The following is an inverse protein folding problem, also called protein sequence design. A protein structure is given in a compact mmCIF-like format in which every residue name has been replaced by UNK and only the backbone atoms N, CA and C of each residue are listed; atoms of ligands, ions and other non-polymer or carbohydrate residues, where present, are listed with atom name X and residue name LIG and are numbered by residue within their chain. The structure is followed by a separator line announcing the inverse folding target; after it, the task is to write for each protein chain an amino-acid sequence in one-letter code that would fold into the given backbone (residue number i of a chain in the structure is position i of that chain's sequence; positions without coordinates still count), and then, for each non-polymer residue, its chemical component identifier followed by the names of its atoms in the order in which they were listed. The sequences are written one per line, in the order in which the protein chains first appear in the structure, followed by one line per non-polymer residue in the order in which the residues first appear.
data_IF_872512703836
#
_entry.id   IF_872512703836
#
_cell.length_a   1.000
_cell.length_b   1.000
_cell.length_c   1.000
_cell.angle_alpha   90.00
_cell.angle_beta   90.00
_cell.angle_gamma   90.00
#
_symmetry.space_group_name_H-M   'P 1'
#
loop_
_entity.id
_entity.type
_entity.pdbx_description
1 polymer ?
#
# COMPACT_ATOMS: atom_id res chain seq x y z
N UNK A 1 -20.19 -3.69 -10.66
CA UNK A 1 -19.49 -2.91 -10.25
C UNK A 1 -18.61 -3.99 -9.31
N UNK A 2 -16.76 -3.12 -9.45
CA UNK A 2 -16.32 -3.50 -8.58
C UNK A 2 -15.99 -2.79 -7.25
N UNK A 3 -16.42 -3.46 -6.10
CA UNK A 3 -16.07 -2.75 -4.65
C UNK A 3 -15.03 -2.81 -4.35
N UNK A 4 -14.46 -1.70 -3.76
CA UNK A 4 -13.20 -1.61 -3.73
C UNK A 4 -13.19 -1.48 -1.74
N UNK A 5 -12.50 -2.30 -0.76
CA UNK A 5 -12.51 -2.24 0.61
C UNK A 5 -11.70 -1.27 0.93
N UNK A 6 -11.75 -0.32 1.62
CA UNK A 6 -10.87 0.51 2.29
C UNK A 6 -10.07 -0.20 3.62
N UNK A 7 -9.10 0.03 3.71
CA UNK A 7 -8.33 -0.46 5.21
C UNK A 7 -7.63 0.43 5.78
N UNK A 8 -8.11 1.53 6.94
CA UNK A 8 -7.19 1.90 7.59
C UNK A 8 -6.39 2.04 8.69
N UNK A 9 -5.47 2.25 8.53
CA UNK A 9 -4.62 1.66 10.22
C UNK A 9 -3.16 2.49 9.74
N UNK A 10 -2.24 1.50 10.91
CA UNK A 10 -0.58 2.03 10.37
C UNK A 10 -0.12 0.33 9.51
N UNK A 11 0.80 0.94 8.74
CA UNK A 11 1.12 -0.29 7.91
C UNK A 11 2.75 -0.15 8.14
N UNK A 12 3.07 -1.42 7.26
CA UNK A 12 4.46 -1.75 7.53
C UNK A 12 4.75 -2.61 6.48
N UNK A 13 5.89 -2.29 5.62
CA UNK A 13 6.60 -2.56 4.87
C UNK A 13 7.47 -3.60 4.90
N UNK A 14 7.39 -4.71 4.83
CA UNK A 14 8.51 -6.29 4.64
C UNK A 14 8.96 -6.34 3.57
N UNK A 15 10.12 -6.65 3.41
CA UNK A 15 10.97 -7.33 2.47
C UNK A 15 11.27 -8.61 3.29
N UNK A 16 10.82 -9.85 2.42
CA UNK A 16 11.70 -11.17 2.32
C UNK A 16 12.69 -11.29 1.73
N UNK A 17 13.74 -12.35 1.87
CA UNK A 17 14.15 -13.27 1.30
C UNK A 17 14.44 -14.23 0.98
N UNK A 18 13.32 -15.19 -0.47
CA UNK A 18 13.69 -16.62 -0.37
C UNK A 18 14.18 -16.83 -1.38
N UNK A 19 15.30 -18.21 -1.45
CA UNK A 19 15.74 -18.89 -2.01
C UNK A 19 15.44 -19.77 -2.55
N UNK A 20 15.36 -19.72 -3.92
CA UNK A 20 14.87 -21.19 -4.98
C UNK A 20 16.03 -22.45 -4.09
N UNK A 21 15.33 -23.39 -4.08
CA UNK A 21 15.90 -24.71 -3.69
C UNK A 21 16.63 -25.35 -4.78
N UNK A 22 16.01 -25.01 -6.03
CA UNK A 22 16.35 -25.31 -7.35
C UNK A 22 17.14 -24.52 -7.98
N UNK A 23 17.18 -23.52 -8.38
CA UNK A 23 18.01 -22.92 -8.91
C UNK A 23 19.19 -21.93 -7.67
N UNK A 24 18.59 -21.77 -6.21
CA UNK A 24 19.89 -21.04 -5.94
C UNK A 24 19.73 -19.55 -5.45
N UNK A 25 18.96 -19.17 -6.66
CA UNK A 25 18.52 -17.98 -6.45
C UNK A 25 18.08 -17.32 -5.63
N UNK A 26 18.27 -16.05 -5.24
CA UNK A 26 18.01 -15.16 -3.88
C UNK A 26 16.49 -14.15 -4.72
N UNK A 27 15.03 -14.97 -4.32
CA UNK A 27 13.97 -13.81 -4.42
C UNK A 27 13.76 -12.56 -3.63
N UNK A 28 13.09 -11.52 -3.81
CA UNK A 28 12.70 -10.70 -3.31
C UNK A 28 11.82 -10.52 -3.30
N UNK A 29 10.51 -10.45 -1.56
CA UNK A 29 9.31 -9.96 -1.90
C UNK A 29 8.97 -9.26 -0.78
N UNK A 30 7.95 -7.88 -1.39
CA UNK A 30 7.63 -7.31 -0.57
C UNK A 30 6.28 -7.37 -0.19
N UNK A 31 5.94 -7.19 0.97
CA UNK A 31 4.72 -7.41 1.89
C UNK A 31 4.04 -6.49 2.34
N UNK A 32 2.95 -5.82 2.52
CA UNK A 32 2.34 -4.81 3.48
C UNK A 32 1.55 -5.44 4.83
N UNK A 33 1.79 -5.47 6.26
CA UNK A 33 1.40 -5.77 7.04
C UNK A 33 0.86 -4.81 7.91
N UNK A 34 -0.45 -4.69 8.26
CA UNK A 34 -1.47 -4.28 9.14
C UNK A 34 -0.62 -4.38 10.78
N UNK A 35 -0.07 -3.31 11.42
CA UNK A 35 0.41 -3.57 12.75
C UNK A 35 0.28 -2.24 13.49
N UNK A 36 0.16 -2.68 14.75
CA UNK A 36 0.08 -1.39 15.84
C UNK A 36 2.49 -0.99 15.74
N UNK A 37 2.87 -1.88 16.11
CA UNK A 37 3.57 -1.39 16.45
C UNK A 37 4.75 -2.52 15.51
N UNK A 38 6.20 -1.94 15.19
CA UNK A 38 7.33 -2.85 14.75
C UNK A 38 7.19 -4.41 15.21
N UNK A 39 7.18 -4.43 16.54
CA UNK A 39 7.15 -6.27 17.02
C UNK A 39 6.19 -6.88 16.75
N UNK A 40 4.91 -6.20 16.53
CA UNK A 40 3.66 -6.92 15.88
C UNK A 40 3.59 -7.13 14.69
N UNK A 41 4.43 -6.40 13.87
CA UNK A 41 4.59 -6.60 12.24
C UNK A 41 5.81 -7.34 11.76
N UNK A 42 5.94 -8.29 12.72
CA UNK A 42 7.31 -8.69 12.40
C UNK A 42 6.48 -10.03 12.93
N UNK A 43 5.97 -10.04 14.07
CA UNK A 43 5.57 -11.65 14.07
C UNK A 43 4.25 -12.03 13.78
N UNK A 44 3.22 -10.94 12.64
CA UNK A 44 2.54 -11.31 11.87
C UNK A 44 3.41 -11.95 10.34
N UNK A 45 4.35 -11.10 10.02
CA UNK A 45 5.23 -11.68 8.90
C UNK A 45 5.87 -12.98 8.86
N UNK A 46 6.10 -13.45 10.26
CA UNK A 46 6.84 -14.66 10.46
C UNK A 46 5.16 -15.66 10.81
N UNK A 47 4.64 -15.47 10.98
CA UNK A 47 3.10 -16.52 11.35
C UNK A 47 2.16 -16.30 9.77
N UNK A 48 2.15 -15.16 8.91
CA UNK A 48 1.20 -15.14 8.17
C UNK A 48 1.50 -15.01 6.57
N UNK A 49 3.20 -14.72 6.83
CA UNK A 49 3.20 -14.85 5.13
C UNK A 49 4.01 -16.52 4.42
N UNK A 50 3.99 -16.84 3.02
CA UNK A 50 3.61 -17.92 3.23
C UNK A 50 4.88 -18.79 3.93
N UNK A 51 4.67 -19.92 3.11
CA UNK A 51 5.30 -20.59 4.34
C UNK A 51 6.45 -21.15 4.19
N UNK A 52 7.47 -20.50 2.41
CA UNK A 52 8.85 -20.22 2.73
C UNK A 52 9.59 -19.39 3.73
N UNK A 53 8.63 -18.14 3.74
CA UNK A 53 8.97 -17.47 4.71
C UNK A 53 9.09 -17.45 6.16
N UNK A 54 10.70 -17.44 6.15
CA UNK A 54 11.11 -17.76 8.10
C UNK A 54 11.42 -16.75 8.40
N UNK A 55 11.95 -16.28 9.84
CA UNK A 55 12.15 -15.34 10.73
C UNK A 55 13.55 -15.24 10.06
N UNK A 56 14.23 -15.82 9.45
CA UNK A 56 16.20 -15.55 8.76
C UNK A 56 15.87 -14.51 7.65
N UNK A 57 14.85 -14.89 7.00
CA UNK A 57 14.45 -14.32 5.52
C UNK A 57 13.61 -12.91 5.56
N UNK A 58 13.48 -12.84 6.61
CA UNK A 58 12.74 -11.23 6.85
C UNK A 58 14.28 -10.13 6.88
N UNK A 59 14.23 -9.57 5.90
CA UNK A 59 15.57 -8.58 5.74
C UNK A 59 15.47 -7.24 6.42
N UNK A 60 13.88 -6.32 5.88
CA UNK A 60 13.74 -5.22 6.76
C UNK A 60 12.60 -5.13 6.95
N UNK A 61 12.15 -4.59 7.92
CA UNK A 61 10.70 -3.65 8.52
C UNK A 61 10.58 -2.41 8.92
N UNK A 62 10.03 -1.42 7.68
CA UNK A 62 10.08 -0.18 8.01
C UNK A 62 8.18 0.47 7.79
N UNK A 63 8.34 1.29 8.67
CA UNK A 63 7.06 2.09 8.19
C UNK A 63 6.28 2.64 7.29
N UNK A 64 5.06 2.33 7.06
CA UNK A 64 4.79 2.86 5.46
C UNK A 64 4.27 4.15 5.59
N UNK A 65 4.21 4.77 4.48
CA UNK A 65 3.80 6.27 4.03
C UNK A 65 2.32 6.91 3.89
N UNK A 66 2.01 5.39 3.91
CA UNK A 66 0.40 5.72 3.78
C UNK A 66 -0.62 4.91 4.76
N UNK A 67 -2.10 5.97 5.27
CA UNK A 67 -2.23 5.01 6.19
C UNK A 67 -3.65 4.53 5.53
N UNK A 68 -3.84 4.53 4.41
CA UNK A 68 -4.73 3.99 3.65
C UNK A 68 -4.75 3.11 2.32
N UNK A 69 -5.47 1.74 2.44
CA UNK A 69 -4.81 1.02 1.57
C UNK A 69 -6.12 0.57 1.07
N UNK A 70 -6.66 0.31 -0.60
CA UNK A 70 -7.61 0.08 -1.07
C UNK A 70 -7.61 -1.20 -2.13
N UNK A 71 -8.45 -2.59 -1.36
CA UNK A 71 -8.42 -3.55 -2.25
C UNK A 71 -9.43 -4.14 -2.96
N UNK A 72 -8.86 -4.65 -3.81
CA UNK A 72 -9.90 -5.21 -5.07
C UNK A 72 -10.58 -5.98 -4.96
N UNK A 73 -11.78 -6.68 -5.15
CA UNK A 73 -12.17 -7.72 -5.57
C UNK A 73 -12.04 -8.68 -6.50
N UNK A 74 -11.46 -8.00 -7.32
CA UNK A 74 -11.37 -8.22 -9.19
C UNK A 74 -9.95 -9.08 -9.16
N UNK A 75 -9.89 -10.48 -9.70
CA UNK A 75 -9.02 -11.27 -9.86
C UNK A 75 -7.89 -10.53 -10.50
N UNK A 76 -8.36 -9.96 -11.43
CA UNK A 76 -7.22 -9.30 -12.46
C UNK A 76 -6.68 -8.04 -11.72
N UNK A 77 -6.97 -7.62 -10.78
CA UNK A 77 -6.38 -6.94 -9.72
C UNK A 77 -5.73 -6.98 -8.92
N UNK A 78 -4.25 -7.50 -9.69
CA UNK A 78 -3.51 -8.47 -8.91
C UNK A 78 -1.79 -7.67 -8.76
N UNK A 79 -1.71 -6.39 -8.98
CA UNK A 79 -0.65 -5.29 -8.21
C UNK A 79 -1.32 -3.98 -7.65
N UNK A 80 -0.39 -3.82 -6.87
CA UNK A 80 -0.51 -2.37 -6.04
C UNK A 80 0.17 -1.02 -6.46
N UNK A 81 -0.71 -0.48 -6.99
CA UNK A 81 0.14 1.46 -6.93
C UNK A 81 -0.07 1.94 -6.10
N UNK A 82 0.84 2.80 -5.78
CA UNK A 82 1.71 4.17 -4.80
C UNK A 82 0.79 5.36 -5.26
N UNK A 83 -0.30 5.39 -5.12
CA UNK A 83 -0.92 6.43 -5.55
C UNK A 83 -0.96 8.11 -4.88
N UNK A 84 -0.07 9.32 -5.22
CA UNK A 84 0.12 10.34 -4.33
C UNK A 84 -0.36 11.51 -5.19
N UNK A 85 -1.52 12.03 -3.98
CA UNK A 85 -2.82 12.96 -4.29
C UNK A 85 -2.38 14.25 -3.50
N UNK A 86 -2.45 15.55 -4.59
CA UNK A 86 -2.40 16.62 -3.94
C UNK A 86 -3.47 17.40 -3.31
N UNK A 87 -3.58 17.97 -2.46
CA UNK A 87 -4.96 18.33 -1.48
C UNK A 87 -4.53 20.02 -1.41
N UNK A 88 -5.88 20.63 -1.78
CA UNK A 88 -5.34 22.20 -1.17
C UNK A 88 -6.44 22.37 -0.25
N UNK A 89 -5.49 22.71 0.99
CA UNK A 89 -6.31 23.43 2.00
C UNK A 89 -5.99 24.89 2.19
N UNK A 90 -7.10 25.45 2.82
CA UNK A 90 -6.81 26.76 3.47
C UNK A 90 -6.60 26.93 4.97
N UNK A 91 -5.10 27.71 4.83
CA UNK A 91 -4.97 27.73 6.35
C UNK A 91 -5.39 28.68 7.14
N UNK A 92 -6.43 28.17 8.32
CA UNK A 92 -7.38 29.24 9.33
C UNK A 92 -6.25 30.39 9.86
N UNK A 93 -5.17 30.57 10.03
CA UNK A 93 -4.57 31.34 10.99
C UNK A 93 -3.80 32.67 9.67
N UNK A 94 -3.78 32.43 8.81
CA UNK A 94 -3.30 33.37 7.33
C UNK A 94 -4.07 33.27 6.65
N UNK A 95 -4.88 32.68 6.07
CA UNK A 95 -5.50 32.41 5.11
C UNK A 95 -5.12 32.19 3.58
N UNK A 96 -3.80 31.66 3.61
CA UNK A 96 -3.39 31.06 2.46
C UNK A 96 -3.50 29.48 2.36
N UNK A 97 -3.32 29.74 1.11
CA UNK A 97 -3.73 27.84 0.49
C UNK A 97 -2.40 27.14 0.86
N UNK A 98 -2.71 25.78 1.20
CA UNK A 98 -1.44 25.07 1.37
C UNK A 98 -1.64 24.16 0.71
N UNK A 99 -0.78 23.00 0.29
CA UNK A 99 -0.75 22.35 -0.54
C UNK A 99 -0.60 21.12 0.25
N UNK A 100 -0.95 19.66 0.24
CA UNK A 100 -0.58 18.79 1.14
C UNK A 100 -0.87 17.46 0.66
N UNK A 101 0.49 16.84 0.25
CA UNK A 101 -0.04 15.38 -0.76
C UNK A 101 0.14 14.38 0.14
N UNK A 102 -0.90 13.70 0.07
CA UNK A 102 -1.52 12.61 0.43
C UNK A 102 -1.01 10.78 0.15
N UNK A 103 -0.48 9.99 0.26
CA UNK A 103 -0.58 8.79 -0.61
C UNK A 103 -1.67 7.50 0.16
N UNK A 104 -1.87 6.57 -1.37
CA UNK A 104 -2.80 6.09 -0.91
C UNK A 104 -2.49 4.66 -1.69
N UNK A 105 -2.50 3.04 -1.35
CA UNK A 105 -1.95 1.93 -1.89
C UNK A 105 -3.09 1.49 -2.31
N UNK A 106 -3.07 1.18 -3.70
CA UNK A 106 -4.31 0.88 -4.39
C UNK A 106 -3.98 -0.65 -5.50
N UNK A 107 -5.09 -1.74 -4.96
CA UNK A 107 -5.14 -2.38 -5.85
C UNK A 107 -5.30 -2.61 -6.95
N UNK A 108 -4.81 -2.84 -8.17
CA UNK A 108 -5.40 -2.68 -9.73
C UNK A 108 -4.62 -3.61 -10.38
N UNK A 109 -4.79 -3.81 -11.71
CA UNK A 109 -4.20 -4.49 -12.79
C UNK A 109 -3.34 -3.87 -13.36
N UNK A 110 -3.36 -2.65 -13.74
CA UNK A 110 -2.62 -1.13 -14.52
C UNK A 110 -3.00 -0.46 -13.80
N UNK A 111 -2.33 1.01 -14.52
CA UNK A 111 -2.10 2.24 -14.18
C UNK A 111 -3.56 2.97 -14.85
N UNK A 112 -4.23 2.65 -15.46
CA UNK A 112 -5.08 3.26 -15.62
C UNK A 112 -6.41 2.80 -14.79
N UNK A 113 -6.62 1.99 -15.06
CA UNK A 113 -7.10 1.24 -13.29
C UNK A 113 -7.45 1.47 -12.82
N UNK A 114 -5.89 1.76 -11.98
CA UNK A 114 -5.61 2.65 -10.60
C UNK A 114 -6.10 3.95 -10.69
N UNK A 115 -6.14 4.55 -11.63
CA UNK A 115 -6.83 5.62 -12.03
C UNK A 115 -8.12 5.68 -11.81
N UNK A 116 -8.55 4.96 -12.30
CA UNK A 116 -9.95 5.14 -12.63
C UNK A 116 -10.32 5.14 -10.84
N UNK A 117 -9.99 4.27 -10.20
CA UNK A 117 -10.11 4.08 -8.77
C UNK A 117 -10.28 4.98 -8.26
N UNK A 118 -8.55 5.77 -8.34
CA UNK A 118 -8.91 6.51 -7.28
C UNK A 118 -9.63 8.25 -8.10
N UNK A 119 -9.91 8.28 -9.25
CA UNK A 119 -10.84 9.26 -9.77
C UNK A 119 -12.22 9.22 -8.52
N UNK A 120 -12.46 7.77 -8.77
CA UNK A 120 -13.88 7.16 -7.69
C UNK A 120 -13.67 7.94 -6.18
N UNK A 121 -12.50 7.50 -5.82
CA UNK A 121 -12.28 7.84 -4.51
C UNK A 121 -12.10 9.45 -3.84
N UNK A 122 -11.99 10.20 -5.08
CA UNK A 122 -11.70 11.86 -5.04
C UNK A 122 -13.51 12.39 -5.57
N UNK A 123 -14.34 12.01 -5.78
CA UNK A 123 -15.41 12.71 -6.16
C UNK A 123 -16.22 12.43 -4.95
N UNK A 124 -16.00 11.60 -4.25
CA UNK A 124 -16.42 11.59 -2.81
C UNK A 124 -16.17 12.55 -1.64
N UNK A 125 -14.97 13.04 -2.21
CA UNK A 125 -14.34 14.38 -1.22
C UNK A 125 -14.65 15.63 -1.29
N UNK A 126 -15.39 16.61 -0.68
CA UNK A 126 -15.48 17.79 -1.07
C UNK A 126 -13.95 18.72 -0.82
N UNK A 127 -12.76 18.38 -0.73
CA UNK A 127 -11.30 19.12 -1.30
C UNK A 127 -11.39 19.14 -2.36
N UNK A 128 -10.33 19.91 -2.93
CA UNK A 128 -9.90 19.95 -4.10
C UNK A 128 -8.51 19.04 -4.08
N UNK A 129 -9.00 18.34 -5.07
CA UNK A 129 -7.12 17.39 -5.16
C UNK A 129 -6.94 17.08 -6.61
N UNK A 130 -5.94 17.00 -6.74
CA UNK A 130 -5.51 16.44 -7.94
C UNK A 130 -4.19 15.23 -7.70
N UNK A 131 -3.90 14.05 -8.77
CA UNK A 131 -3.47 12.87 -8.71
C UNK A 131 -2.33 13.77 -9.11
N UNK A 132 -1.25 13.57 -8.11
CA UNK A 132 0.28 13.81 -8.77
C UNK A 132 0.83 12.92 -9.18
N UNK A 133 1.05 11.22 -9.03
CA UNK A 133 1.68 10.57 -9.22
C UNK A 133 1.13 9.05 -9.02
N UNK A 134 0.93 7.89 -10.09
CA UNK A 134 0.48 6.68 -9.53
C UNK A 134 1.66 5.89 -9.81
N UNK A 135 2.04 5.26 -9.51
CA UNK A 135 3.89 4.31 -9.10
C UNK A 135 3.32 2.84 -8.98
N UNK A 136 3.42 1.82 -9.85
CA UNK A 136 3.45 0.26 -9.46
C UNK A 136 4.61 0.22 -8.84
N UNK A 137 4.08 -0.77 -7.40
CA UNK A 137 5.29 -0.77 -6.64
C UNK A 137 5.47 -2.67 -6.82
N UNK A 138 6.54 -3.00 -5.91
CA UNK A 138 7.33 -4.57 -5.72
C UNK A 138 6.03 -5.22 -4.99
N UNK A 139 4.71 -4.35 -4.33
CA UNK A 139 4.31 -5.19 -3.11
C UNK A 139 3.50 -6.01 -4.02
N UNK A 140 3.88 -7.48 -3.28
CA UNK A 140 3.14 -8.87 -3.65
C UNK A 140 1.58 -8.90 -2.95
N UNK A 141 1.78 -8.64 -1.71
CA UNK A 141 0.15 -8.52 -0.92
C UNK A 141 0.06 -7.92 0.32
N UNK A 142 -1.02 -8.00 0.78
CA UNK A 142 -1.12 -7.19 2.15
C UNK A 142 -1.94 -7.91 3.09
N UNK A 143 -1.69 -8.37 4.45
CA UNK A 143 -1.90 -8.88 5.51
C UNK A 143 -2.94 -7.76 6.50
N UNK A 144 -3.77 -8.01 6.78
CA UNK A 144 -4.91 -6.87 7.39
C UNK A 144 -4.91 -7.54 8.99
N UNK A 145 -5.09 -6.65 9.67
CA UNK A 145 -5.42 -7.51 11.24
C UNK A 145 -6.86 -8.19 10.79
#
# INVERSE_FOLDING_TARGET
MTQQTKHIGRFFEVLAVTRDTESNEKKRQTYIVEASTFSEAEDLACSDLPVESREDDIRTIRRANFVEVYTSERDADDRYFLCKVKMVTVNDNNGREQNTTISYLINADTTNTAQHYLDKLMEETAIQCATSSIVETPIIDCIFK
#
